data_IF_253934934111
#
_entry.id   IF_253934934111
#
_cell.length_a   1.000
_cell.length_b   1.000
_cell.length_c   1.000
_cell.angle_alpha   90.00
_cell.angle_beta   90.00
_cell.angle_gamma   90.00
#
_symmetry.space_group_name_H-M   'P 1'
#
loop_
_entity.id
_entity.type
_entity.pdbx_description
1 polymer ?
#
# COMPACT_ATOMS: atom_id res chain seq x y z
N UNK A 1 -14.49 0.80 29.48
CA UNK A 1 -13.35 -0.54 28.92
C UNK A 1 -13.95 -0.67 28.10
N UNK A 2 -13.02 -0.96 26.89
CA UNK A 2 -13.60 -1.79 25.33
C UNK A 2 -14.12 -3.04 25.64
N UNK A 3 -15.01 -3.15 25.30
CA UNK A 3 -16.07 -4.64 25.27
C UNK A 3 -14.92 -6.13 24.35
N UNK A 4 -14.45 -7.03 24.82
CA UNK A 4 -14.05 -8.05 23.89
C UNK A 4 -14.50 -8.42 23.12
N UNK A 5 -15.45 -7.80 22.45
CA UNK A 5 -15.64 -8.17 21.06
C UNK A 5 -15.54 -6.65 20.21
N UNK A 6 -15.56 -6.21 20.87
CA UNK A 6 -14.87 -4.35 20.19
C UNK A 6 -13.56 -4.86 19.64
N UNK A 7 -12.90 -5.48 20.75
CA UNK A 7 -11.63 -5.38 20.78
C UNK A 7 -10.86 -6.47 19.40
N UNK A 8 -11.91 -7.41 19.45
CA UNK A 8 -11.80 -8.59 18.27
C UNK A 8 -11.99 -8.13 16.94
N UNK A 9 -13.15 -7.70 16.96
CA UNK A 9 -13.61 -6.50 16.11
C UNK A 9 -12.33 -5.30 15.00
N UNK A 10 -12.20 -5.00 16.00
CA UNK A 10 -11.11 -4.19 15.69
C UNK A 10 -9.58 -4.85 15.11
N UNK A 11 -9.64 -5.74 15.24
CA UNK A 11 -7.99 -6.31 15.07
C UNK A 11 -8.45 -6.73 13.82
N UNK A 12 -9.51 -7.85 13.40
CA UNK A 12 -10.13 -8.08 12.56
C UNK A 12 -10.12 -7.18 11.38
N UNK A 13 -10.72 -6.15 11.83
CA UNK A 13 -10.53 -5.15 10.40
C UNK A 13 -9.06 -4.33 10.22
N UNK A 14 -8.20 -3.90 11.04
CA UNK A 14 -7.32 -3.96 10.92
C UNK A 14 -6.39 -4.86 9.81
N UNK A 15 -6.62 -6.35 10.16
CA UNK A 15 -5.83 -6.93 9.56
C UNK A 15 -6.58 -7.43 8.00
N UNK A 16 -7.94 -7.01 7.87
CA UNK A 16 -8.44 -6.78 6.23
C UNK A 16 -7.92 -5.66 5.51
N UNK A 17 -7.63 -4.38 6.38
CA UNK A 17 -7.37 -3.35 5.93
C UNK A 17 -5.89 -3.66 5.68
N UNK A 18 -5.05 -3.95 6.13
CA UNK A 18 -3.71 -4.16 5.60
C UNK A 18 -3.34 -5.09 4.89
N UNK A 19 -4.57 -6.05 4.50
CA UNK A 19 -4.03 -7.71 3.88
C UNK A 19 -4.73 -6.61 2.19
N UNK A 20 -5.78 -5.76 2.35
CA UNK A 20 -6.21 -4.83 1.46
C UNK A 20 -4.71 -4.26 0.64
N UNK A 21 -4.72 -3.40 1.58
CA UNK A 21 -3.29 -2.30 1.29
C UNK A 21 -2.34 -2.80 0.15
N UNK A 22 -1.42 -4.24 0.89
CA UNK A 22 -0.47 -5.34 0.82
C UNK A 22 -0.46 -5.77 -0.79
N UNK A 23 -2.00 -6.33 -1.24
CA UNK A 23 -2.11 -7.25 -2.27
C UNK A 23 -2.53 -5.66 -3.60
N UNK A 24 -2.97 -4.63 -3.01
CA UNK A 24 -3.34 -3.32 -4.14
C UNK A 24 -1.56 -2.88 -4.56
N UNK A 25 -0.69 -2.59 -3.19
CA UNK A 25 0.58 -2.80 -3.09
C UNK A 25 1.60 -3.57 -4.21
N UNK A 26 1.83 -4.99 -3.88
CA UNK A 26 2.64 -5.58 -4.48
C UNK A 26 2.10 -5.44 -6.19
N UNK A 27 0.85 -5.69 -6.30
CA UNK A 27 0.28 -5.93 -7.72
C UNK A 27 0.50 -4.46 -8.19
N UNK A 28 0.51 -3.43 -7.88
CA UNK A 28 0.37 -1.66 -8.88
C UNK A 28 1.93 -1.86 -8.89
N UNK A 29 3.36 -1.77 -8.04
CA UNK A 29 4.06 -2.00 -8.08
C UNK A 29 5.39 -2.80 -8.80
N UNK A 30 4.35 -4.33 -8.97
CA UNK A 30 4.93 -5.15 -9.78
C UNK A 30 4.83 -5.02 -11.62
N UNK A 31 3.43 -4.37 -11.50
CA UNK A 31 3.20 -4.01 -12.92
C UNK A 31 3.98 -2.79 -13.16
N UNK A 32 3.90 -1.65 -11.94
CA UNK A 32 5.18 -0.52 -12.42
C UNK A 32 6.38 -0.87 -13.40
N UNK A 33 6.89 -1.58 -11.66
CA UNK A 33 8.62 -2.61 -12.15
C UNK A 33 8.68 -2.88 -13.54
N UNK A 34 7.45 -3.91 -13.75
CA UNK A 34 7.59 -4.79 -15.43
C UNK A 34 7.52 -3.63 -16.30
N UNK A 35 7.14 -2.83 -16.36
CA UNK A 35 7.19 -1.47 -17.34
C UNK A 35 8.22 -0.84 -17.73
N UNK A 36 8.51 -0.80 -16.14
CA UNK A 36 9.84 0.29 -16.51
C UNK A 36 11.01 -0.62 -16.84
N UNK A 37 11.34 -2.07 -16.29
CA UNK A 37 12.29 -2.84 -16.69
C UNK A 37 12.22 -3.39 -18.26
N UNK A 38 10.56 -3.28 -19.05
CA UNK A 38 10.55 -3.47 -20.84
C UNK A 38 10.68 -2.54 -21.23
N UNK A 39 10.59 -1.26 -20.53
CA UNK A 39 10.88 0.05 -21.32
C UNK A 39 12.56 0.38 -21.46
N UNK A 40 13.03 0.35 -20.28
CA UNK A 40 14.81 0.02 -20.28
C UNK A 40 15.24 -0.87 -21.09
N UNK A 41 14.99 -2.49 -21.02
CA UNK A 41 15.21 -3.17 -21.96
C UNK A 41 14.86 -2.75 -23.60
N UNK A 42 14.07 -2.10 -23.90
CA UNK A 42 14.39 -1.55 -25.20
C UNK A 42 14.56 -0.45 -25.77
N UNK A 43 15.05 0.68 -25.07
CA UNK A 43 16.11 1.66 -24.52
C UNK A 43 16.52 1.94 -23.57
N UNK A 44 17.71 1.69 -23.04
CA UNK A 44 18.71 1.59 -22.14
C UNK A 44 18.95 3.12 -21.83
N UNK A 45 19.07 4.27 -22.83
CA UNK A 45 19.12 5.49 -22.69
C UNK A 45 17.86 6.12 -22.21
N UNK A 46 16.52 5.67 -22.35
CA UNK A 46 15.77 6.43 -21.81
C UNK A 46 15.19 5.84 -20.04
N UNK A 47 16.39 5.13 -19.86
CA UNK A 47 16.35 4.86 -17.93
C UNK A 47 15.81 6.68 -17.43
N UNK A 48 16.51 7.43 -17.48
CA UNK A 48 15.90 8.36 -16.74
C UNK A 48 15.04 9.37 -16.87
N UNK A 49 14.45 9.23 -17.98
CA UNK A 49 13.35 9.68 -18.42
C UNK A 49 12.12 8.75 -17.63
N UNK A 50 12.29 7.68 -17.55
CA UNK A 50 10.77 6.52 -17.30
C UNK A 50 11.38 6.64 -15.76
N UNK A 51 12.10 7.19 -14.67
CA UNK A 51 12.04 7.14 -13.53
C UNK A 51 10.98 8.33 -13.38
N UNK A 52 10.95 9.19 -13.48
CA UNK A 52 10.01 9.98 -13.19
C UNK A 52 8.68 9.56 -13.00
N UNK A 53 8.16 9.28 -13.97
CA UNK A 53 7.09 8.63 -13.98
C UNK A 53 7.01 7.45 -13.39
N UNK A 54 7.97 6.16 -13.06
CA UNK A 54 8.07 5.40 -12.36
C UNK A 54 7.59 5.64 -10.89
N UNK A 55 8.48 6.85 -10.39
CA UNK A 55 7.74 7.27 -9.10
C UNK A 55 7.05 7.97 -8.65
N UNK A 56 6.38 8.76 -9.59
CA UNK A 56 5.08 9.00 -9.45
C UNK A 56 3.88 8.16 -9.51
N UNK A 57 4.29 7.00 -10.14
CA UNK A 57 3.28 5.71 -9.91
C UNK A 57 3.41 5.13 -8.56
N UNK A 58 4.60 4.80 -7.96
CA UNK A 58 5.21 3.87 -6.90
C UNK A 58 4.48 4.75 -5.99
N UNK A 59 4.45 6.24 -6.01
CA UNK A 59 4.29 6.86 -5.02
C UNK A 59 2.87 6.78 -4.65
N UNK A 60 2.11 7.09 -5.49
CA UNK A 60 0.54 7.27 -5.28
C UNK A 60 0.29 5.58 -4.77
N UNK A 61 0.82 4.40 -5.38
CA UNK A 61 0.63 2.74 -5.01
C UNK A 61 1.10 3.07 -3.31
N UNK A 62 2.19 3.50 -2.95
CA UNK A 62 2.53 3.21 -1.53
C UNK A 62 1.98 4.30 -0.68
N UNK A 63 1.41 5.64 -0.99
CA UNK A 63 0.58 6.59 -0.21
C UNK A 63 -0.56 5.74 -0.07
N UNK A 64 -1.50 5.16 -0.72
CA UNK A 64 -2.43 4.32 -0.63
C UNK A 64 -2.26 2.91 0.51
N UNK A 65 -1.22 2.16 -0.15
CA UNK A 65 -1.03 1.25 1.38
C UNK A 65 -0.78 2.09 2.85
N UNK A 66 0.40 3.28 2.66
CA UNK A 66 0.45 3.93 4.23
C UNK A 66 -1.03 4.42 4.88
N UNK A 67 -1.86 4.99 3.47
CA UNK A 67 -3.51 5.47 4.41
C UNK A 67 -3.68 4.21 5.07
N UNK A 68 -3.85 2.72 4.41
CA UNK A 68 -3.95 1.46 5.03
C UNK A 68 -3.84 1.22 6.33
N UNK A 69 -2.06 1.50 6.22
CA UNK A 69 -1.36 1.23 7.16
C UNK A 69 -2.25 2.34 8.64
N UNK A 70 -2.49 3.08 8.61
CA UNK A 70 -2.61 4.40 9.21
C UNK A 70 -3.88 4.07 9.90
N UNK A 71 -5.05 3.52 9.48
CA UNK A 71 -6.31 3.07 9.65
C UNK A 71 -6.17 1.53 10.54
N UNK A 72 -5.32 0.67 10.10
CA UNK A 72 -5.39 -0.30 10.97
C UNK A 72 -4.55 0.28 11.84
N UNK A 73 -3.43 1.39 12.58
CA UNK A 73 -3.16 1.84 13.69
C UNK A 73 -4.29 1.97 14.08
N UNK A 74 -4.32 2.92 13.74
CA UNK A 74 -5.98 3.65 14.86
C UNK A 74 -6.72 2.45 15.14
N UNK A 75 -6.74 1.36 13.76
CA UNK A 75 -8.23 0.33 14.90
C UNK A 75 -7.42 -0.32 15.92
N UNK A 76 -6.01 -0.79 15.79
CA UNK A 76 -5.75 -1.55 16.76
C UNK A 76 -4.82 -1.07 17.79
N UNK A 77 -4.30 0.53 17.91
CA UNK A 77 -3.74 1.04 19.25
C UNK A 77 -4.93 1.92 19.24
N UNK A 78 -5.59 2.76 18.75
CA UNK A 78 -6.52 3.75 19.65
C UNK A 78 -7.93 3.64 18.96
N UNK A 79 -8.45 2.10 19.07
CA UNK A 79 -10.05 1.94 19.06
C UNK A 79 -10.91 3.12 18.99
N UNK A 80 -11.47 3.65 17.93
CA UNK A 80 -12.96 4.53 18.12
C UNK A 80 -13.97 3.86 18.58
N UNK A 81 -14.63 4.45 19.99
CA UNK A 81 -15.30 3.97 20.71
C UNK A 81 -15.21 2.96 21.66
N UNK A 82 -14.02 3.12 22.00
CA UNK A 82 -13.03 2.18 23.42
C UNK A 82 -13.59 3.01 24.70
#
# INVERSE_FOLDING_TARGET
MATDALMGNALLAGAIVLAGGAIGAGVGDGMAGAQLIAGVARQPESLSRLYTPFFITVSLVEATFFINVAFMALFVFATPGS
#
